data_IF_511967838388
#
_entry.id   IF_511967838388
#
_cell.length_a   1.000
_cell.length_b   1.000
_cell.length_c   1.000
_cell.angle_alpha   90.00
_cell.angle_beta   90.00
_cell.angle_gamma   90.00
#
_symmetry.space_group_name_H-M   'P 1'
#
loop_
_entity.id
_entity.type
_entity.pdbx_description
1 polymer ?
#
# COMPACT_ATOMS: atom_id res chain seq x y z
N UNK A 1 -7.80 10.15 12.89
CA UNK A 1 -7.67 10.07 11.82
C UNK A 1 -6.89 11.57 10.55
N UNK A 2 -7.92 12.31 10.95
CA UNK A 2 -7.42 13.50 10.37
C UNK A 2 -6.14 14.23 10.66
N UNK A 3 -6.24 14.61 11.84
CA UNK A 3 -5.22 15.30 12.85
C UNK A 3 -3.46 14.21 12.43
N UNK A 4 -3.42 13.63 11.80
CA UNK A 4 -2.20 13.05 11.58
C UNK A 4 -1.87 13.22 10.52
N UNK A 5 -2.54 13.41 9.67
CA UNK A 5 -1.91 14.43 8.06
C UNK A 5 -2.12 16.07 8.51
N UNK A 6 -2.41 16.53 8.89
CA UNK A 6 -2.43 18.04 10.04
C UNK A 6 -1.19 18.09 10.68
N UNK A 7 -0.42 16.96 10.96
CA UNK A 7 0.90 17.37 11.87
C UNK A 7 2.31 17.78 10.99
N UNK A 8 2.53 19.15 10.95
CA UNK A 8 3.79 19.26 10.82
C UNK A 8 4.76 18.19 10.16
N UNK A 9 5.52 18.38 8.69
CA UNK A 9 5.91 17.65 8.40
C UNK A 9 5.89 15.68 8.74
N UNK A 10 4.43 15.61 9.25
CA UNK A 10 4.21 14.09 8.69
C UNK A 10 4.16 13.66 7.43
N UNK A 11 3.95 14.39 6.32
CA UNK A 11 3.92 14.15 5.19
C UNK A 11 5.51 14.03 4.76
N UNK A 12 6.40 14.71 4.57
CA UNK A 12 7.59 14.47 4.08
C UNK A 12 8.47 13.54 4.74
N UNK A 13 7.97 13.17 6.13
CA UNK A 13 8.34 12.36 6.82
C UNK A 13 7.99 10.78 6.17
N UNK A 14 6.58 10.60 5.94
CA UNK A 14 6.04 9.75 5.72
C UNK A 14 6.63 9.18 4.16
N UNK A 15 6.76 10.17 3.71
CA UNK A 15 7.25 9.91 2.16
C UNK A 15 8.57 9.52 1.70
N UNK A 16 9.08 10.18 2.68
CA UNK A 16 11.03 10.00 2.97
C UNK A 16 11.40 8.68 3.78
N UNK A 17 10.70 8.14 4.50
CA UNK A 17 11.27 6.89 5.42
C UNK A 17 10.31 6.12 5.54
N UNK A 18 8.65 5.64 4.96
CA UNK A 18 7.73 4.80 5.42
C UNK A 18 7.41 4.53 3.82
N UNK A 19 7.60 5.12 2.60
CA UNK A 19 7.12 4.99 1.52
C UNK A 19 8.27 4.88 0.46
N UNK A 20 8.94 3.76 0.83
CA UNK A 20 9.99 3.31 -0.58
C UNK A 20 8.92 3.79 -2.09
N UNK A 21 8.38 3.98 -1.97
CA UNK A 21 7.95 4.15 -3.24
C UNK A 21 7.53 5.91 -4.11
N UNK A 22 7.61 6.60 -3.21
CA UNK A 22 7.98 7.65 -2.90
C UNK A 22 6.72 8.90 -2.95
N UNK A 23 5.65 7.81 -3.07
CA UNK A 23 3.94 8.86 -3.62
C UNK A 23 2.98 8.03 -2.34
N UNK A 24 2.37 8.16 -1.87
CA UNK A 24 0.73 8.06 -1.62
C UNK A 24 0.21 7.54 -2.80
N UNK A 25 0.00 5.98 -1.82
CA UNK A 25 -1.13 5.19 -2.85
C UNK A 25 -2.49 5.98 -3.28
N UNK A 26 -2.96 5.42 -4.58
CA UNK A 26 -4.00 5.95 -5.61
C UNK A 26 -4.70 4.80 -5.29
N UNK A 27 -6.22 5.07 -5.85
CA UNK A 27 -6.95 3.65 -5.97
C UNK A 27 -6.96 2.70 -7.20
N UNK A 28 -6.01 3.48 -8.34
CA UNK A 28 -5.38 2.41 -9.65
C UNK A 28 -4.39 1.38 -9.00
N UNK A 29 -3.32 1.48 -7.79
CA UNK A 29 -2.88 0.78 -7.40
C UNK A 29 -2.82 -0.65 -6.56
N UNK A 30 -4.07 -0.90 -6.26
CA UNK A 30 -5.12 -1.99 -5.75
C UNK A 30 -5.44 -2.68 -7.09
N UNK A 31 -6.10 -2.27 -7.86
CA UNK A 31 -6.35 -3.13 -9.30
C UNK A 31 -6.20 -3.97 -9.62
N UNK A 32 -4.63 -3.92 -10.03
CA UNK A 32 -3.93 -5.37 -10.72
C UNK A 32 -4.15 -6.41 -9.37
N UNK A 33 -3.80 -6.14 -7.82
CA UNK A 33 -3.70 -7.17 -6.66
C UNK A 33 -5.17 -7.12 -6.84
N UNK A 34 -6.31 -6.95 -6.53
CA UNK A 34 -7.40 -7.11 -6.64
C UNK A 34 -7.87 -8.11 -7.74
N UNK A 35 -8.11 -7.59 -9.28
CA UNK A 35 -7.56 -8.83 -10.16
C UNK A 35 -7.51 -9.91 -10.29
N UNK A 36 -6.20 -10.12 -9.98
CA UNK A 36 -5.43 -11.40 -9.17
C UNK A 36 -5.98 -12.36 -8.44
N UNK A 37 -6.37 -11.65 -7.31
CA UNK A 37 -7.22 -12.60 -6.11
C UNK A 37 -8.66 -12.62 -6.91
N UNK A 38 -9.31 -11.94 -7.67
CA UNK A 38 -10.74 -12.38 -8.31
C UNK A 38 -10.62 -13.84 -9.27
N UNK A 39 -9.14 -13.73 -9.60
CA UNK A 39 -8.96 -14.61 -11.33
C UNK A 39 -8.85 -16.15 -11.00
N UNK A 40 -8.57 -16.91 -12.04
CA UNK A 40 -8.01 -18.24 -11.69
C UNK A 40 -6.88 -18.49 -11.52
N UNK A 41 -6.33 -17.50 -11.70
CA UNK A 41 -4.53 -17.16 -11.16
C UNK A 41 -4.39 -17.51 -10.22
N UNK A 42 -5.24 -17.19 -9.05
CA UNK A 42 -4.96 -17.50 -7.24
C UNK A 42 -5.81 -18.75 -6.62
N UNK A 43 -6.19 -19.77 -7.76
CA UNK A 43 -6.85 -20.65 -7.21
C UNK A 43 -6.14 -21.02 -6.05
N UNK A 44 -5.02 -21.50 -6.09
CA UNK A 44 -4.30 -22.12 -5.07
C UNK A 44 -3.66 -21.03 -4.05
N UNK A 45 -4.02 -19.93 -4.05
CA UNK A 45 -3.47 -18.72 -2.81
C UNK A 45 -4.33 -18.25 -1.88
N UNK A 46 -4.10 -19.17 -0.77
CA UNK A 46 -5.23 -19.24 0.58
C UNK A 46 -4.52 -19.13 1.57
N UNK A 47 -5.00 -18.44 2.77
CA UNK A 47 -4.49 -17.86 3.77
C UNK A 47 -3.81 -16.80 3.71
N UNK A 48 -2.97 -16.13 2.58
CA UNK A 48 -2.46 -15.96 2.15
C UNK A 48 -2.28 -14.12 2.64
N UNK A 49 -1.56 -12.99 2.76
CA UNK A 49 -1.35 -11.59 3.12
C UNK A 49 -0.82 -11.13 2.03
N UNK A 50 -1.07 -10.38 1.10
CA UNK A 50 -0.51 -9.95 0.11
C UNK A 50 -0.56 -8.87 0.02
N UNK A 51 0.89 -8.25 0.34
CA UNK A 51 0.74 -6.09 0.97
C UNK A 51 0.97 -5.69 -0.21
N UNK A 52 -0.19 -4.60 -0.29
CA UNK A 52 -0.16 -3.69 -1.46
C UNK A 52 0.21 -2.13 -0.85
N UNK A 53 0.90 -1.88 -0.69
CA UNK A 53 1.14 -0.68 0.74
C UNK A 53 2.76 0.29 0.21
N UNK A 54 3.47 0.09 -0.87
CA UNK A 54 4.31 0.97 -1.55
C UNK A 54 5.14 0.60 -0.49
N UNK A 55 5.99 -0.46 -0.33
CA UNK A 55 6.98 -0.88 0.74
C UNK A 55 6.67 -0.25 2.35
N UNK A 56 5.28 0.09 2.98
CA UNK A 56 5.57 0.30 3.94
C UNK A 56 5.78 -0.39 5.07
N UNK A 57 5.33 -1.40 5.28
CA UNK A 57 5.35 -3.16 5.89
C UNK A 57 6.91 -2.85 5.88
N UNK A 58 7.70 -3.45 5.50
CA UNK A 58 9.06 -3.51 5.21
C UNK A 58 10.27 -2.50 5.60
N UNK A 59 9.56 -1.22 6.28
CA UNK A 59 10.72 -0.74 6.84
C UNK A 59 10.71 -0.38 8.31
#
# INVERSE_FOLDING_TARGET
RREIFERPGYREWALGQMLPIGRWAQPEDFIGATLFLCSSFSDMVVGHVLMVDGGWTIH
#
